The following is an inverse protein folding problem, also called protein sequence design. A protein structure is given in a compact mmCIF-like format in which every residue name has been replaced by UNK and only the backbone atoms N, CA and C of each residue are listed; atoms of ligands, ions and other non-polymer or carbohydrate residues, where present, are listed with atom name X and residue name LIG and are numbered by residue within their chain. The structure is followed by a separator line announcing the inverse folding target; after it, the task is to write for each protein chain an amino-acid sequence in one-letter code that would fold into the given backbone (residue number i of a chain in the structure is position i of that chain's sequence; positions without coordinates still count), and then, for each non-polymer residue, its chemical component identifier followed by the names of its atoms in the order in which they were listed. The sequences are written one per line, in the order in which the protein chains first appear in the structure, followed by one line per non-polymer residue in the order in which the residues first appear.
data_IF_582087349371
#
_entry.id   IF_582087349371
#
_cell.length_a   1.000
_cell.length_b   1.000
_cell.length_c   1.000
_cell.angle_alpha   90.00
_cell.angle_beta   90.00
_cell.angle_gamma   90.00
#
_symmetry.space_group_name_H-M   'P 1'
#
loop_
_entity.id
_entity.type
_entity.pdbx_description
1 polymer ?
#
# COMPACT_ATOMS: atom_id res chain seq x y z
N UNK A 1 -6.84 3.98 -33.94
CA UNK A 1 -7.40 3.19 -32.97
C UNK A 1 -7.24 3.40 -32.00
N UNK A 2 -8.30 3.45 -30.88
CA UNK A 2 -7.74 3.46 -29.28
C UNK A 2 -8.11 1.80 -29.00
N UNK A 3 -6.79 1.72 -27.94
CA UNK A 3 -7.03 0.71 -27.65
C UNK A 3 -8.45 0.29 -26.64
N UNK A 4 -8.42 -1.16 -26.52
CA UNK A 4 -9.07 -1.31 -25.69
C UNK A 4 -8.98 -1.60 -24.00
N UNK A 5 -9.75 -1.52 -23.16
CA UNK A 5 -9.20 -1.71 -21.66
C UNK A 5 -8.40 -3.10 -21.59
N UNK A 6 -8.80 -3.94 -21.77
CA UNK A 6 -7.80 -5.10 -21.79
C UNK A 6 -6.26 -5.21 -22.76
N UNK A 7 -6.79 -4.73 -23.94
CA UNK A 7 -5.24 -4.41 -24.52
C UNK A 7 -4.37 -3.40 -23.30
N UNK A 8 -4.97 -2.30 -23.00
CA UNK A 8 -3.99 -1.86 -22.02
C UNK A 8 -3.41 -2.65 -20.82
N UNK A 9 -4.42 -3.17 -20.10
CA UNK A 9 -3.72 -3.94 -18.89
C UNK A 9 -3.06 -4.74 -19.74
N UNK A 10 -3.20 -5.90 -20.39
CA UNK A 10 -2.16 -6.30 -21.04
C UNK A 10 -0.87 -6.25 -21.17
N UNK A 11 -1.09 -5.07 -22.28
CA UNK A 11 0.46 -4.11 -22.18
C UNK A 11 0.91 -3.41 -20.70
N UNK A 12 -0.08 -3.02 -20.05
CA UNK A 12 0.55 -2.66 -18.52
C UNK A 12 1.40 -3.86 -17.91
N UNK A 13 0.49 -4.88 -17.83
CA UNK A 13 1.17 -6.10 -17.61
C UNK A 13 2.75 -5.99 -17.94
N UNK A 14 3.25 -6.21 -19.00
CA UNK A 14 4.36 -6.33 -19.81
C UNK A 14 5.20 -5.11 -19.45
N UNK A 15 4.91 -4.31 -19.35
CA UNK A 15 5.99 -3.08 -19.19
C UNK A 15 6.26 -3.66 -17.46
N UNK A 16 5.36 -3.70 -16.54
CA UNK A 16 5.60 -4.06 -15.41
C UNK A 16 6.45 -4.79 -14.85
N UNK A 17 6.35 -5.87 -16.06
CA UNK A 17 6.97 -7.38 -15.54
C UNK A 17 8.56 -6.73 -16.69
N UNK A 18 8.58 -6.10 -17.31
CA UNK A 18 10.26 -5.43 -17.75
C UNK A 18 10.48 -4.45 -16.51
N UNK A 19 10.12 -4.18 -15.55
CA UNK A 19 10.52 -3.47 -14.38
C UNK A 19 10.16 -1.55 -15.21
N UNK A 20 9.44 -1.50 -15.97
CA UNK A 20 9.22 -0.25 -16.28
C UNK A 20 7.78 0.14 -15.60
N UNK A 21 7.71 0.44 -14.58
CA UNK A 21 7.08 0.79 -13.76
C UNK A 21 6.34 1.99 -13.82
N UNK A 22 6.52 3.11 -14.45
CA UNK A 22 5.97 4.24 -14.56
C UNK A 22 5.15 4.11 -16.32
N UNK A 23 5.34 3.43 -17.21
CA UNK A 23 5.09 3.02 -18.11
C UNK A 23 3.51 2.41 -18.08
N UNK A 24 4.20 1.18 -17.01
CA UNK A 24 2.72 0.82 -16.67
C UNK A 24 1.37 1.02 -15.52
N UNK A 25 2.09 2.42 -15.12
CA UNK A 25 1.28 3.29 -14.22
C UNK A 25 0.04 4.00 -15.50
N UNK A 26 1.24 4.45 -16.31
CA UNK A 26 0.30 5.26 -17.38
C UNK A 26 -0.97 4.19 -17.84
N UNK A 27 -0.55 3.22 -18.48
CA UNK A 27 -1.00 2.17 -19.07
C UNK A 27 -2.37 1.80 -18.21
N UNK A 28 -2.51 1.39 -16.89
CA UNK A 28 -3.50 1.49 -16.09
C UNK A 28 -4.03 2.53 -16.24
N UNK A 29 -3.63 3.87 -16.19
CA UNK A 29 -4.51 4.71 -15.77
C UNK A 29 -5.75 4.88 -17.12
N UNK A 30 -4.85 4.78 -18.57
CA UNK A 30 -5.73 5.15 -19.66
C UNK A 30 -6.87 3.77 -19.32
N UNK A 31 -6.83 2.85 -18.71
CA UNK A 31 -7.73 1.89 -18.75
C UNK A 31 -8.64 1.78 -17.68
N UNK A 32 -8.00 2.51 -16.60
CA UNK A 32 -9.13 2.92 -15.33
C UNK A 32 -10.07 4.01 -15.93
N UNK A 33 -9.45 5.37 -16.62
CA UNK A 33 -10.55 6.24 -17.71
C UNK A 33 -11.44 6.00 -18.47
N UNK A 34 -10.84 4.50 -19.34
CA UNK A 34 -11.97 4.08 -20.20
C UNK A 34 -13.46 3.41 -19.41
N UNK A 35 -12.93 3.28 -18.68
CA UNK A 35 -13.93 2.23 -17.39
C UNK A 35 -15.05 3.17 -16.82
N UNK A 36 -14.16 4.56 -16.19
CA UNK A 36 -14.63 5.36 -15.68
C UNK A 36 -16.13 6.18 -16.33
N UNK A 37 -15.77 5.79 -17.79
CA UNK A 37 -16.44 5.77 -18.86
C UNK A 37 -18.07 5.33 -19.53
N UNK A 38 -17.69 3.98 -18.61
CA UNK A 38 -18.77 2.92 -19.01
C UNK A 38 -19.59 2.54 -18.23
N UNK A 39 -20.39 1.74 -18.62
CA UNK A 39 -21.03 1.12 -17.33
C UNK A 39 -20.78 -0.25 -17.01
N UNK A 40 -20.76 -0.85 -15.85
CA UNK A 40 -19.63 -1.46 -14.86
C UNK A 40 -20.45 -3.16 -15.99
N UNK A 41 -21.45 -3.34 -16.26
CA UNK A 41 -21.97 -4.65 -17.03
C UNK A 41 -20.89 -4.91 -18.36
N UNK A 42 -20.46 -3.82 -18.84
CA UNK A 42 -19.97 -4.15 -20.51
C UNK A 42 -18.18 -4.56 -19.83
N UNK A 43 -17.82 -4.02 -18.91
CA UNK A 43 -16.29 -4.37 -18.38
C UNK A 43 -15.78 -5.80 -18.41
N UNK A 44 -15.49 -6.16 -19.45
CA UNK A 44 -14.15 -7.28 -19.88
C UNK A 44 -13.49 -7.37 -18.48
N UNK A 45 -12.89 -6.35 -17.71
CA UNK A 45 -11.76 -6.38 -16.88
C UNK A 45 -12.84 -5.74 -15.97
N UNK A 46 -12.88 -5.76 -14.67
CA UNK A 46 -13.41 -5.62 -13.25
C UNK A 46 -12.29 -4.63 -12.95
N UNK A 47 -12.30 -3.36 -12.68
CA UNK A 47 -11.65 -2.21 -12.25
C UNK A 47 -11.40 -2.59 -10.94
N UNK A 48 -11.33 -3.05 -9.97
CA UNK A 48 -10.96 -3.44 -8.55
C UNK A 48 -9.16 -4.07 -9.36
N UNK A 49 -9.47 -5.03 -9.66
CA UNK A 49 -8.16 -5.57 -11.06
C UNK A 49 -6.83 -4.32 -11.52
N UNK A 50 -7.73 -3.31 -11.93
CA UNK A 50 -6.82 -2.57 -12.51
C UNK A 50 -6.17 -1.36 -11.35
N UNK A 51 -6.85 -1.03 -10.66
CA UNK A 51 -6.37 -0.42 -9.65
C UNK A 51 -5.31 -1.23 -8.56
N UNK A 52 -5.58 -2.59 -8.34
CA UNK A 52 -4.37 -3.64 -8.10
C UNK A 52 -3.53 -2.97 -8.70
N UNK A 53 -3.51 -3.65 -9.46
CA UNK A 53 -2.44 -3.72 -10.89
C UNK A 53 -1.66 -2.22 -10.55
N UNK A 54 -2.42 -1.30 -10.53
CA UNK A 54 -1.40 -0.07 -10.44
C UNK A 54 -1.06 0.40 -9.49
N UNK A 55 -1.46 -0.36 -8.16
CA UNK A 55 -0.93 0.02 -7.15
C UNK A 55 0.27 -1.19 -6.64
N UNK A 56 0.57 -1.83 -7.90
CA UNK A 56 1.55 -2.31 -7.81
C UNK A 56 2.66 -1.91 -8.41
N UNK A 57 2.36 -1.25 -9.36
CA UNK A 57 3.85 -0.63 -9.90
C UNK A 57 3.96 0.51 -9.57
N UNK A 58 3.03 1.14 -8.59
CA UNK A 58 3.49 2.16 -7.64
C UNK A 58 4.37 1.86 -6.54
N UNK A 59 4.61 0.46 -5.85
CA UNK A 59 5.05 0.36 -5.03
C UNK A 59 6.63 -0.14 -5.86
N UNK A 60 6.10 -0.79 -6.90
CA UNK A 60 7.79 -0.48 -7.32
C UNK A 60 8.67 0.65 -8.03
N UNK A 61 7.56 1.72 -8.36
CA UNK A 61 8.08 3.48 -8.25
C UNK A 61 8.60 3.63 -7.42
N UNK A 62 8.20 2.76 -5.92
CA UNK A 62 8.23 3.33 -4.53
C UNK A 62 7.60 4.56 -4.33
N UNK A 63 5.87 5.38 -4.98
CA UNK A 63 5.53 5.98 -5.03
C UNK A 63 4.08 5.10 -3.97
N UNK A 64 4.69 5.15 -2.33
CA UNK A 64 3.89 4.22 -1.31
C UNK A 64 2.76 5.39 -1.33
N UNK A 65 2.15 6.33 -2.11
CA UNK A 65 1.27 7.21 -1.36
C UNK A 65 -0.09 6.84 -2.37
N UNK A 66 0.48 7.11 -3.80
CA UNK A 66 -0.48 6.32 -4.63
C UNK A 66 -0.67 4.65 -4.76
N UNK A 67 -0.09 4.41 -4.41
CA UNK A 67 0.22 2.60 -4.05
C UNK A 67 -1.28 2.49 -2.71
N UNK A 68 -1.06 3.07 -2.32
CA UNK A 68 -1.94 3.22 -1.15
C UNK A 68 -3.39 3.42 -1.42
N UNK A 69 -3.52 4.50 -1.82
CA UNK A 69 -4.88 5.17 -2.61
C UNK A 69 -5.69 3.98 -3.03
N UNK A 70 -4.78 3.45 -4.34
CA UNK A 70 -5.20 2.65 -5.12
C UNK A 70 -5.53 0.86 -4.36
N UNK A 71 -4.80 0.48 -3.42
CA UNK A 71 -5.44 -0.65 -2.98
C UNK A 71 -6.09 0.15 -2.22
N UNK A 72 -6.21 0.81 -1.64
CA UNK A 72 -8.03 0.98 -0.93
C UNK A 72 -9.01 1.08 -1.24
N UNK A 73 -9.02 1.60 -2.52
CA UNK A 73 -9.96 1.63 -3.43
C UNK A 73 -10.60 0.26 -4.15
N UNK A 74 -8.99 -0.78 -4.52
CA UNK A 74 -9.26 -1.67 -4.97
C UNK A 74 -9.96 -2.65 -3.72
N UNK A 75 -9.76 -2.34 -2.51
CA UNK A 75 -9.79 -3.16 -1.18
C UNK A 75 -11.60 -2.63 -1.11
N UNK A 76 -12.20 -1.41 -1.48
CA UNK A 76 -13.43 -0.65 -1.70
C UNK A 76 -14.36 -1.57 -2.42
N UNK A 77 -13.52 -2.04 -3.52
CA UNK A 77 -14.76 -2.20 -5.05
C UNK A 77 -15.07 -4.21 -4.28
N UNK A 78 -13.58 -4.52 -3.85
CA UNK A 78 -13.63 -6.17 -3.22
C UNK A 78 -12.74 -6.34 -2.59
N UNK A 79 -13.34 -6.73 -1.43
CA UNK A 79 -12.25 -7.18 -0.26
C UNK A 79 -12.41 -8.78 0.03
N UNK A 80 -13.46 -9.23 -0.33
CA UNK A 80 -12.95 -10.62 0.27
C UNK A 80 -12.54 -11.70 -0.39
N UNK A 81 -11.85 -11.36 -1.76
CA UNK A 81 -11.30 -12.30 -2.95
C UNK A 81 -10.01 -11.63 -2.45
N UNK A 82 -9.46 -10.26 -2.46
CA UNK A 82 -8.71 -9.34 -2.64
C UNK A 82 -7.78 -9.53 -2.01
N UNK A 83 -6.64 -10.58 -1.46
CA UNK A 83 -5.73 -10.70 -0.35
C UNK A 83 -4.39 -9.96 -1.01
N UNK A 84 -4.42 -9.84 -1.88
CA UNK A 84 -3.47 -8.79 -2.63
C UNK A 84 -3.70 -7.43 -2.38
N UNK A 85 -4.46 -6.96 -2.30
CA UNK A 85 -5.01 -5.45 -1.94
C UNK A 85 -4.63 -5.08 -0.49
N UNK A 86 -4.85 -6.15 0.60
CA UNK A 86 -4.52 -5.90 1.82
C UNK A 86 -2.69 -6.22 2.24
N UNK A 87 -2.46 -7.09 1.45
CA UNK A 87 -0.74 -6.43 1.41
C UNK A 87 -0.37 -6.00 1.01
N UNK A 88 -0.74 -5.06 0.15
CA UNK A 88 0.02 -4.05 -1.09
C UNK A 88 -0.99 -2.54 -0.02
N UNK A 89 -1.33 -2.30 0.40
CA UNK A 89 -2.07 -1.65 1.75
C UNK A 89 -1.28 -1.20 2.73
N UNK A 90 -1.19 -2.43 3.51
CA UNK A 90 0.01 -2.85 4.42
C UNK A 90 1.30 -2.46 4.03
N UNK A 91 1.97 -2.76 3.18
CA UNK A 91 3.28 -2.45 2.60
C UNK A 91 3.35 -0.84 2.47
N UNK A 92 2.45 -0.17 1.74
CA UNK A 92 2.57 0.96 1.70
C UNK A 92 2.16 2.14 3.27
N UNK A 93 1.09 1.63 3.77
CA UNK A 93 1.13 2.09 5.25
C UNK A 93 2.05 1.98 5.88
N UNK A 94 3.00 0.96 5.68
CA UNK A 94 4.32 0.76 6.59
C UNK A 94 5.15 1.73 6.30
N UNK A 95 5.64 2.28 4.65
CA UNK A 95 6.40 2.60 4.55
C UNK A 95 6.15 4.08 4.73
N UNK A 96 4.82 4.80 4.24
CA UNK A 96 4.53 6.15 4.82
C UNK A 96 4.58 5.95 6.53
N UNK A 97 5.25 5.04 7.05
CA UNK A 97 5.03 5.50 8.66
C UNK A 97 3.35 5.33 9.15
N UNK A 98 2.51 4.98 8.56
CA UNK A 98 0.96 4.77 9.02
C UNK A 98 1.29 3.59 9.77
N UNK A 99 1.53 2.86 10.87
CA UNK A 99 2.31 0.98 11.17
C UNK A 99 0.82 1.40 11.93
N UNK A 100 0.00 1.85 12.60
CA UNK A 100 -1.22 1.02 13.45
C UNK A 100 -2.37 1.00 12.11
N UNK A 101 -2.28 1.54 11.58
CA UNK A 101 -3.16 0.81 9.94
C UNK A 101 -2.34 -0.22 9.30
N UNK A 102 -1.56 -0.30 8.98
CA UNK A 102 -0.61 -1.49 8.82
C UNK A 102 -0.71 -2.43 9.31
N UNK A 103 -0.85 -2.64 10.71
CA UNK A 103 -1.34 -3.99 11.39
C UNK A 103 -2.40 -3.87 11.34
N UNK A 104 -3.45 -3.44 11.48
CA UNK A 104 -5.09 -3.42 10.84
C UNK A 104 -5.05 -4.07 10.29
N UNK A 105 -4.40 -3.76 8.54
CA UNK A 105 -4.77 -4.47 7.30
C UNK A 105 -4.25 -5.79 7.39
N UNK A 106 -3.14 -6.25 8.56
CA UNK A 106 -2.84 -7.67 8.35
C UNK A 106 -3.48 -8.10 8.89
N UNK A 107 -3.61 -7.89 10.06
CA UNK A 107 -5.03 -8.95 11.53
C UNK A 107 -6.50 -8.35 10.08
N UNK A 108 -6.91 -8.18 9.07
CA UNK A 108 -7.97 -8.24 8.63
C UNK A 108 -7.73 -9.16 7.63
N UNK A 109 -6.69 -9.12 6.92
CA UNK A 109 -6.09 -10.10 6.02
C UNK A 109 -6.35 -11.50 6.62
N UNK A 110 -5.24 -11.73 7.28
CA UNK A 110 -5.47 -12.99 8.10
C UNK A 110 -6.59 -13.83 8.49
N UNK A 111 -7.55 -12.86 8.88
CA UNK A 111 -9.00 -13.24 9.28
C UNK A 111 -9.62 -13.47 8.31
N UNK A 112 -9.65 -12.84 7.06
CA UNK A 112 -10.45 -13.24 5.78
C UNK A 112 -9.93 -14.54 4.71
N UNK A 113 -8.23 -14.43 4.73
CA UNK A 113 -7.21 -14.92 4.06
C UNK A 113 -6.56 -16.58 4.69
N UNK A 114 -6.64 -16.88 5.58
CA UNK A 114 -6.07 -17.81 6.42
C UNK A 114 -5.38 -18.85 5.52
N UNK A 115 -5.41 -18.95 4.19
CA UNK A 115 -4.92 -20.10 3.30
C UNK A 115 -3.57 -18.90 3.05
N UNK A 116 -3.59 -17.72 3.07
CA UNK A 116 -2.23 -17.34 2.71
C UNK A 116 -1.60 -16.12 3.88
N UNK A 117 -1.21 -16.96 4.78
CA UNK A 117 -0.99 -16.63 6.14
C UNK A 117 0.10 -16.94 6.21
N UNK A 118 1.03 -17.07 5.14
CA UNK A 118 2.89 -17.34 5.28
C UNK A 118 3.23 -15.85 4.85
N UNK A 119 2.25 -14.97 3.37
CA UNK A 119 2.91 -14.00 2.94
C UNK A 119 2.75 -12.79 4.11
N UNK A 120 1.82 -12.75 4.81
CA UNK A 120 1.16 -11.37 5.91
C UNK A 120 2.24 -12.20 6.96
N UNK A 121 2.82 -13.34 7.47
CA UNK A 121 3.72 -13.89 9.05
C UNK A 121 4.92 -12.71 7.97
N UNK A 122 5.56 -12.91 7.33
CA UNK A 122 6.59 -11.97 7.14
C UNK A 122 6.85 -10.87 7.49
N UNK A 123 5.39 -10.28 6.61
CA UNK A 123 5.04 -8.95 6.59
C UNK A 123 4.70 -8.46 8.07
N UNK A 124 3.97 -8.79 8.60
CA UNK A 124 3.44 -8.86 10.23
C UNK A 124 5.30 -8.44 10.85
N UNK A 125 5.89 -9.68 10.68
CA UNK A 125 7.23 -9.74 11.52
C UNK A 125 7.85 -8.46 11.17
N UNK A 126 8.37 -7.62 10.36
CA UNK A 126 8.68 -6.37 9.35
C UNK A 126 8.20 -5.21 10.23
N UNK A 127 6.88 -5.04 10.23
CA UNK A 127 6.10 -4.20 10.76
C UNK A 127 6.54 -4.11 12.39
N UNK A 128 6.39 -5.14 12.94
CA UNK A 128 6.89 -5.14 14.65
C UNK A 128 8.16 -4.95 14.85
N UNK A 129 9.06 -5.79 13.97
CA UNK A 129 10.44 -4.88 14.27
C UNK A 129 10.43 -3.39 13.84
N UNK A 130 9.89 -2.58 13.10
CA UNK A 130 9.80 -1.22 12.94
C UNK A 130 9.10 -0.60 14.27
N UNK A 131 8.00 -1.13 14.44
CA UNK A 131 7.24 -0.62 15.80
C UNK A 131 8.64 -0.76 16.74
N UNK A 132 9.17 -1.99 17.17
CA UNK A 132 9.86 -1.93 18.45
C UNK A 132 11.69 -0.75 17.92
N UNK A 133 12.01 -0.76 16.85
CA UNK A 133 13.21 0.22 16.31
C UNK A 133 12.56 1.48 16.92
N UNK A 134 11.26 2.00 16.51
CA UNK A 134 10.04 3.16 16.69
C UNK A 134 10.24 3.84 18.11
N UNK A 135 9.93 2.87 19.22
CA UNK A 135 9.59 2.49 20.47
C UNK A 135 10.89 3.06 20.94
N UNK A 136 11.98 2.23 20.54
CA UNK A 136 13.26 2.27 21.05
C UNK A 136 13.63 3.96 21.00
N UNK A 137 13.91 4.44 19.75
CA UNK A 137 14.27 5.91 19.76
C UNK A 137 13.37 6.77 20.19
N UNK A 138 11.98 6.47 20.77
CA UNK A 138 11.21 7.54 21.50
C UNK A 138 11.78 7.73 22.92
N UNK A 139 12.44 6.23 23.15
CA UNK A 139 12.69 6.76 24.56
C UNK A 139 13.76 7.89 25.24
N UNK A 140 14.55 7.64 24.22
CA UNK A 140 16.00 8.40 24.66
C UNK A 140 15.46 9.72 24.28
N UNK A 141 14.69 10.18 23.51
CA UNK A 141 14.20 11.40 23.22
C UNK A 141 13.12 12.12 24.87
N UNK A 142 12.62 11.31 25.14
CA UNK A 142 11.66 11.65 26.18
C UNK A 142 12.73 11.83 27.64
N UNK A 143 13.95 11.12 27.65
CA UNK A 143 14.89 11.15 28.55
C UNK A 143 15.33 12.62 28.81
N UNK A 144 16.15 12.55 27.08
CA UNK A 144 16.76 14.12 27.02
C UNK A 144 16.14 15.20 27.35
N UNK A 145 14.68 15.40 26.58
CA UNK A 145 13.49 16.25 26.94
C UNK A 145 13.30 16.19 28.56
N UNK A 146 13.39 15.42 29.68
CA UNK A 146 13.32 15.14 30.90
C UNK A 146 15.07 15.98 31.45
N UNK A 147 15.97 15.91 31.06
CA UNK A 147 17.29 16.08 31.14
C UNK A 147 17.24 17.72 31.06
N UNK A 148 16.98 18.15 29.90
CA UNK A 148 16.99 19.65 29.76
C UNK A 148 16.00 20.11 30.10
N UNK A 149 14.76 19.90 31.02
CA UNK A 149 13.99 20.50 32.20
C UNK A 149 14.78 20.77 32.96
N UNK A 150 15.48 19.76 33.24
CA UNK A 150 16.53 19.65 34.89
C UNK A 150 17.41 20.80 34.58
N UNK A 151 17.92 20.73 33.70
CA UNK A 151 18.92 21.82 33.30
C UNK A 151 18.81 23.51 33.08
N UNK A 152 17.49 23.51 32.98
CA UNK A 152 16.92 24.80 32.83
C UNK A 152 16.36 25.18 34.31
N UNK A 153 16.06 24.29 34.99
CA UNK A 153 15.36 24.60 36.66
C UNK A 153 16.59 24.80 37.46
N UNK A 154 18.32 24.40 36.90
CA UNK A 154 19.81 24.55 37.55
C UNK A 154 20.09 26.02 37.62
N UNK A 155 19.67 26.20 36.03
CA UNK A 155 19.87 28.15 35.59
C UNK A 155 18.82 28.68 36.30
N UNK A 156 18.08 28.43 36.88
CA UNK A 156 16.75 30.14 37.68
C UNK A 156 17.31 29.85 38.87
N UNK A 157 17.48 29.36 39.50
CA UNK A 157 18.36 29.42 40.80
C UNK A 157 19.32 30.09 41.11
#
# INVERSE_FOLDING_TARGET
MSLTVLEYKTQGNRYYSNNQSLLAIQLYSEAIKLIENKLEEENVVPLYLLYLNRSAAYIQDKDFYCGYEDAKQSLKLKRNENFKGFYRAAICAYHLGFIEQAEEFIKEAINNHQQNALDYRDLKLLIEKKVQCMKRWRKPVATAKKGLKLLEQIFEE
#
